data_IF_751009286229
#
_entry.id   IF_751009286229
#
_cell.length_a   1.000
_cell.length_b   1.000
_cell.length_c   1.000
_cell.angle_alpha   90.00
_cell.angle_beta   90.00
_cell.angle_gamma   90.00
#
_symmetry.space_group_name_H-M   'P 1'
#
loop_
_entity.id
_entity.type
_entity.pdbx_description
1 polymer ?
#
# COMPACT_ATOMS: atom_id res chain seq x y z
N UNK A 1 -13.03 4.66 -1.54
CA UNK A 1 -11.18 3.87 -2.45
C UNK A 1 -11.74 4.93 -3.24
N UNK A 2 -10.06 5.81 -3.76
CA UNK A 2 -10.28 6.38 -5.06
C UNK A 2 -9.77 5.44 -6.00
N UNK A 3 -10.15 5.94 -7.61
CA UNK A 3 -10.05 5.19 -9.08
C UNK A 3 -9.05 5.48 -9.54
N UNK A 4 -8.23 4.55 -10.30
CA UNK A 4 -7.64 4.81 -11.33
C UNK A 4 -7.56 4.00 -12.73
N UNK A 5 -7.04 4.25 -13.46
CA UNK A 5 -6.99 4.01 -14.93
C UNK A 5 -5.69 3.20 -15.32
N UNK A 6 -5.73 2.28 -16.29
CA UNK A 6 -4.50 1.91 -17.40
C UNK A 6 -4.63 1.35 -18.09
N UNK A 7 -4.15 2.00 -19.92
CA UNK A 7 -4.34 1.75 -21.13
C UNK A 7 -3.26 0.88 -21.83
N UNK A 8 -2.06 1.07 -20.93
CA UNK A 8 -0.92 0.86 -21.17
C UNK A 8 -0.31 -0.47 -21.45
N UNK A 9 -1.28 -1.18 -20.84
CA UNK A 9 -1.01 -2.54 -20.27
C UNK A 9 0.12 -3.24 -19.55
N UNK A 10 0.59 -2.27 -18.75
CA UNK A 10 1.83 -2.38 -18.05
C UNK A 10 1.47 -2.76 -16.15
N UNK A 11 2.09 -3.38 -15.53
CA UNK A 11 1.64 -3.71 -13.68
C UNK A 11 1.52 -2.52 -13.26
N UNK A 12 1.95 -1.57 -13.69
CA UNK A 12 2.36 0.12 -13.00
C UNK A 12 1.35 0.67 -13.60
N UNK A 13 0.33 1.23 -12.87
CA UNK A 13 -0.79 2.01 -12.71
C UNK A 13 -0.61 3.10 -12.04
N UNK A 14 -0.12 4.53 -13.14
CA UNK A 14 0.38 5.84 -13.11
C UNK A 14 -0.77 7.02 -13.60
N UNK A 15 -1.84 6.56 -13.71
CA UNK A 15 -2.76 7.80 -13.62
C UNK A 15 -2.90 8.59 -12.55
N UNK A 16 -3.88 9.92 -12.61
CA UNK A 16 -4.29 10.24 -11.58
C UNK A 16 -5.04 9.41 -10.65
N UNK A 17 -5.79 9.98 -9.36
CA UNK A 17 -6.62 9.29 -8.47
C UNK A 17 -7.95 9.96 -8.72
N UNK A 18 -8.95 9.34 -9.04
CA UNK A 18 -10.05 9.62 -9.33
C UNK A 18 -10.87 9.26 -8.08
N UNK A 19 -12.26 10.51 -7.57
CA UNK A 19 -13.18 10.33 -6.47
C UNK A 19 -14.31 8.94 -6.95
N UNK A 20 -14.34 8.92 -8.29
CA UNK A 20 -15.58 8.33 -8.78
C UNK A 20 -14.92 7.59 -10.16
N UNK A 21 -15.70 6.20 -10.28
CA UNK A 21 -15.60 5.64 -11.69
C UNK A 21 -15.60 5.81 -13.22
N UNK A 22 -16.84 6.83 -12.77
CA UNK A 22 -16.78 7.77 -13.99
C UNK A 22 -15.60 8.74 -14.74
N UNK A 23 -15.57 9.52 -13.52
CA UNK A 23 -14.63 10.51 -13.79
C UNK A 23 -13.13 9.60 -14.33
N UNK A 24 -12.58 8.49 -13.86
CA UNK A 24 -11.72 7.87 -14.15
C UNK A 24 -11.74 7.04 -15.50
N UNK A 25 -12.50 7.14 -16.03
CA UNK A 25 -13.13 6.89 -17.19
C UNK A 25 -13.24 7.65 -18.26
N UNK A 26 -13.71 8.94 -17.65
CA UNK A 26 -13.47 9.86 -18.39
C UNK A 26 -12.09 10.37 -19.07
N UNK A 27 -11.30 10.89 -18.03
CA UNK A 27 -9.97 10.99 -18.17
C UNK A 27 -8.84 10.11 -19.05
N UNK A 28 -9.37 8.43 -18.60
CA UNK A 28 -8.98 7.81 -19.64
C UNK A 28 -9.23 7.76 -20.94
N UNK A 29 -10.06 8.04 -21.12
CA UNK A 29 -10.90 8.39 -22.94
C UNK A 29 -9.97 9.86 -23.09
N UNK A 30 -9.64 10.23 -22.46
CA UNK A 30 -9.09 11.64 -22.68
C UNK A 30 -8.07 12.07 -23.11
N UNK A 31 -7.44 11.11 -22.62
CA UNK A 31 -5.68 10.74 -22.11
C UNK A 31 -5.55 10.14 -23.14
N UNK A 32 -6.09 9.02 -23.78
CA UNK A 32 -5.93 8.48 -25.05
C UNK A 32 -6.06 8.77 -26.40
N UNK A 33 -7.48 9.75 -26.26
CA UNK A 33 -7.57 10.85 -26.98
C UNK A 33 -6.71 11.59 -27.86
N UNK A 34 -5.56 12.02 -26.38
CA UNK A 34 -4.70 12.83 -26.95
C UNK A 34 -3.79 12.53 -27.32
N UNK A 35 -3.10 11.63 -26.77
CA UNK A 35 -1.74 10.44 -27.44
C UNK A 35 -2.09 9.94 -28.45
N UNK A 36 -3.53 9.81 -28.94
CA UNK A 36 -3.59 9.19 -30.35
C UNK A 36 -3.22 10.64 -31.04
N UNK A 37 -3.82 11.69 -31.34
CA UNK A 37 -3.78 12.62 -32.04
C UNK A 37 -2.04 13.27 -31.61
N UNK A 38 -1.57 13.26 -30.92
CA UNK A 38 -0.19 13.57 -30.81
C UNK A 38 1.04 11.99 -31.38
N UNK A 39 0.52 11.63 -31.33
CA UNK A 39 1.69 9.90 -31.73
C UNK A 39 1.20 9.59 -33.23
N UNK A 40 -0.12 9.93 -33.81
CA UNK A 40 -0.94 9.64 -34.66
C UNK A 40 -1.01 8.27 -34.79
N UNK A 41 -1.00 7.47 -33.40
CA UNK A 41 -1.05 6.38 -33.28
C UNK A 41 -2.17 5.37 -32.65
N UNK A 42 -3.08 4.99 -33.19
CA UNK A 42 -4.95 4.70 -32.45
C UNK A 42 -3.90 3.52 -31.29
N UNK A 43 -4.52 4.32 -30.10
CA UNK A 43 -4.83 3.58 -29.17
C UNK A 43 -6.24 2.23 -28.95
N UNK A 44 -5.52 1.31 -28.42
CA UNK A 44 -6.58 0.23 -28.42
C UNK A 44 -7.99 0.68 -28.17
N UNK A 45 -9.13 -0.31 -27.90
CA UNK A 45 -10.32 0.43 -27.96
C UNK A 45 -10.80 0.34 -26.07
N UNK A 46 -9.81 -0.42 -25.29
CA UNK A 46 -9.99 -1.21 -24.43
C UNK A 46 -8.67 -0.96 -23.44
N UNK A 47 -9.41 -0.37 -21.83
CA UNK A 47 -7.77 0.04 -21.07
C UNK A 47 -9.28 -0.72 -19.38
N UNK A 48 -7.81 -0.78 -18.43
CA UNK A 48 -8.50 -1.24 -17.67
C UNK A 48 -8.73 -0.15 -16.01
N UNK A 49 -9.80 -0.67 -15.42
CA UNK A 49 -9.83 0.25 -14.53
C UNK A 49 -9.97 -0.01 -12.85
N UNK A 50 -9.92 0.54 -11.63
CA UNK A 50 -9.07 -0.35 -10.82
C UNK A 50 -9.70 0.43 -9.33
N UNK A 51 -9.87 -0.05 -8.10
CA UNK A 51 -9.61 0.82 -6.94
C UNK A 51 -8.39 0.72 -6.10
N UNK A 52 -7.48 1.93 -6.11
CA UNK A 52 -6.74 2.10 -4.94
C UNK A 52 -7.07 1.72 -3.73
N UNK A 53 -6.31 0.57 -3.41
CA UNK A 53 -6.39 0.36 -1.81
C UNK A 53 -5.23 0.90 -1.34
N UNK A 54 -4.59 1.95 -0.66
CA UNK A 54 -3.44 2.51 -0.38
C UNK A 54 -2.89 1.22 1.06
N UNK A 55 -1.68 1.10 0.61
CA UNK A 55 -0.14 0.40 1.19
C UNK A 55 -0.25 1.59 3.11
N UNK A 56 -0.69 0.99 4.29
CA UNK A 56 -0.43 0.95 5.62
C UNK A 56 0.85 0.33 5.95
N UNK A 57 1.44 1.17 6.38
CA UNK A 57 3.24 0.51 7.11
C UNK A 57 2.93 -0.23 7.73
N UNK A 58 3.13 -1.09 8.72
CA UNK A 58 2.62 -1.26 9.97
C UNK A 58 4.53 -2.44 10.63
N UNK A 59 4.41 -2.60 11.54
CA UNK A 59 5.39 -3.83 12.32
C UNK A 59 4.38 -4.47 13.15
N UNK A 60 5.32 -5.72 13.11
CA UNK A 60 4.23 -6.74 13.63
C UNK A 60 5.01 -6.36 15.14
N UNK A 61 3.91 -6.63 16.19
CA UNK A 61 4.20 -6.49 17.81
C UNK A 61 5.02 -8.23 18.03
N UNK A 62 4.01 -9.04 17.35
CA UNK A 62 4.94 -10.34 17.67
C UNK A 62 6.65 -10.55 17.32
N UNK A 63 6.76 -9.83 15.56
CA UNK A 63 7.99 -10.06 15.15
C UNK A 63 8.81 -9.18 16.40
N UNK A 64 8.60 -8.06 17.04
CA UNK A 64 9.43 -7.25 17.56
C UNK A 64 9.73 -7.86 19.02
N UNK A 65 8.50 -9.21 19.51
CA UNK A 65 8.77 -9.72 20.74
C UNK A 65 9.69 -10.45 20.85
N UNK A 66 9.81 -11.24 19.40
CA UNK A 66 10.29 -12.26 19.14
C UNK A 66 12.06 -11.83 18.99
N UNK A 67 12.37 -10.83 18.37
CA UNK A 67 13.61 -9.99 18.29
C UNK A 67 14.26 -9.72 19.19
N UNK A 68 13.75 -9.14 20.29
CA UNK A 68 13.55 -8.62 21.81
C UNK A 68 14.07 -9.84 22.94
N UNK A 69 13.21 -11.10 22.73
CA UNK A 69 13.64 -12.25 23.17
C UNK A 69 14.98 -12.80 22.52
N UNK A 70 14.95 -12.87 21.74
CA UNK A 70 16.01 -13.46 21.25
C UNK A 70 17.45 -13.09 21.74
N UNK A 71 17.41 -10.93 21.42
CA UNK A 71 18.84 -10.42 21.73
C UNK A 71 18.94 -10.43 23.05
N UNK A 72 17.97 -10.70 24.36
CA UNK A 72 18.06 -10.82 25.85
C UNK A 72 18.83 -12.50 25.71
N UNK A 73 18.18 -13.41 25.24
CA UNK A 73 19.25 -14.48 25.54
C UNK A 73 20.29 -14.37 24.60
N UNK A 74 21.09 -14.28 23.56
CA UNK A 74 21.72 -13.91 23.33
C UNK A 74 22.83 -12.99 23.84
N UNK A 75 22.45 -12.18 24.95
CA UNK A 75 22.78 -11.11 26.01
C UNK A 75 23.40 -11.95 27.40
N UNK A 76 22.58 -12.28 27.92
CA UNK A 76 22.17 -12.93 29.15
C UNK A 76 22.01 -14.80 29.41
N UNK A 77 22.03 -15.08 28.09
CA UNK A 77 22.22 -16.45 28.28
C UNK A 77 20.40 -16.48 28.73
N UNK A 78 20.09 -17.99 29.34
CA UNK A 78 18.97 -19.13 29.67
C UNK A 78 18.57 -18.05 30.61
N UNK A 79 19.08 -17.37 31.27
CA UNK A 79 18.11 -16.55 32.73
C UNK A 79 17.26 -15.50 32.39
N UNK A 80 17.08 -14.92 30.68
CA UNK A 80 15.58 -14.65 29.96
C UNK A 80 15.18 -15.17 29.15
N UNK A 81 15.36 -16.71 29.32
CA UNK A 81 14.02 -17.50 28.61
C UNK A 81 12.68 -17.71 28.69
N UNK A 82 12.37 -17.10 30.01
CA UNK A 82 11.29 -16.92 30.24
C UNK A 82 10.62 -15.36 30.35
N UNK A 83 11.46 -14.69 29.89
CA UNK A 83 10.98 -12.96 29.89
C UNK A 83 10.36 -12.71 28.26
N UNK A 84 9.13 -12.32 28.35
CA UNK A 84 8.17 -12.29 27.39
C UNK A 84 7.30 -13.44 27.07
N UNK A 85 7.44 -14.16 27.62
CA UNK A 85 6.97 -16.03 27.33
C UNK A 85 5.71 -15.93 27.13
N UNK A 86 4.82 -15.26 27.36
CA UNK A 86 3.26 -15.16 27.32
C UNK A 86 2.77 -13.98 27.23
N UNK A 87 3.04 -12.86 26.81
CA UNK A 87 2.21 -11.53 26.26
C UNK A 87 0.54 -11.91 26.45
N UNK A 88 0.04 -11.34 27.14
CA UNK A 88 -1.77 -11.11 26.47
C UNK A 88 -1.88 -10.40 25.53
N UNK A 89 -3.35 -10.88 25.12
CA UNK A 89 -3.50 -10.41 23.86
C UNK A 89 -3.33 -8.92 24.20
N UNK A 90 -4.45 -8.10 24.86
CA UNK A 90 -4.54 -6.89 25.46
C UNK A 90 -2.87 -6.06 25.34
N UNK A 91 -1.70 -6.71 26.32
CA UNK A 91 -0.92 -6.38 25.80
C UNK A 91 -0.15 -6.04 24.33
N UNK A 92 -0.64 -7.52 23.89
CA UNK A 92 0.11 -7.48 22.42
C UNK A 92 -0.93 -5.93 21.28
N UNK A 93 -1.54 -5.98 21.59
CA UNK A 93 -2.50 -4.50 21.45
C UNK A 93 -2.17 -3.52 21.35
N UNK A 94 -1.89 -3.49 22.61
CA UNK A 94 -1.16 -2.23 23.30
C UNK A 94 0.17 -1.69 22.64
N UNK A 95 0.78 -2.71 22.21
CA UNK A 95 2.13 -2.79 21.72
C UNK A 95 2.16 -2.36 20.20
N UNK A 96 1.15 -2.90 19.27
CA UNK A 96 0.87 -2.99 17.83
C UNK A 96 0.25 -1.71 17.59
N UNK A 97 -0.55 -1.04 18.27
CA UNK A 97 -0.77 0.67 18.34
C UNK A 97 0.13 1.38 18.68
N UNK A 98 1.22 0.80 19.65
CA UNK A 98 1.97 2.29 19.76
C UNK A 98 3.74 2.19 18.59
N UNK A 99 3.64 0.68 17.94
CA UNK A 99 4.68 0.64 16.69
C UNK A 99 3.88 1.12 15.68
N UNK A 100 2.74 1.36 15.33
CA UNK A 100 1.75 1.51 14.27
C UNK A 100 2.01 3.33 14.46
N UNK A 101 1.72 3.86 15.29
CA UNK A 101 1.85 5.35 15.68
C UNK A 101 3.12 5.67 15.04
N UNK A 102 4.00 4.85 15.79
CA UNK A 102 5.88 5.27 16.04
C UNK A 102 5.74 5.44 14.44
N UNK A 103 6.21 4.17 13.83
CA UNK A 103 6.16 3.64 12.04
C UNK A 103 6.12 4.64 11.30
N UNK A 104 4.36 5.37 11.71
CA UNK A 104 3.58 6.00 11.10
C UNK A 104 4.09 7.66 11.11
N UNK A 105 4.13 8.14 12.29
CA UNK A 105 4.82 9.19 12.69
C UNK A 105 6.31 9.60 11.71
N UNK A 106 6.99 8.66 12.03
CA UNK A 106 8.85 8.62 11.74
C UNK A 106 8.94 8.40 9.93
N UNK A 107 7.76 7.79 9.04
CA UNK A 107 7.99 7.88 7.67
C UNK A 107 7.15 9.55 7.68
N UNK A 108 6.32 10.16 8.14
CA UNK A 108 6.17 11.37 7.65
C UNK A 108 7.16 12.51 8.12
N UNK A 109 7.69 12.32 9.45
CA UNK A 109 8.64 13.18 9.52
C UNK A 109 10.06 13.20 8.43
N UNK A 110 9.84 11.64 7.75
CA UNK A 110 11.11 11.86 6.57
C UNK A 110 10.37 12.11 5.33
N UNK A 111 9.67 12.45 5.68
CA UNK A 111 8.61 12.69 4.11
C UNK A 111 8.44 11.28 3.33
N UNK A 112 8.72 10.29 4.14
CA UNK A 112 8.80 8.75 2.89
C UNK A 112 7.77 8.08 3.53
N UNK A 113 6.65 8.39 3.84
CA UNK A 113 5.18 8.16 3.90
C UNK A 113 4.39 7.54 2.79
N UNK A 114 3.89 6.08 2.54
CA UNK A 114 3.90 5.87 0.83
C UNK A 114 2.70 6.37 0.65
N UNK A 115 2.80 6.90 -0.96
CA UNK A 115 1.64 7.26 -2.09
C UNK A 115 1.52 6.48 -2.95
N UNK A 116 1.58 5.36 -2.67
CA UNK A 116 1.39 4.12 -3.61
C UNK A 116 0.54 2.69 -2.51
N UNK A 117 -0.30 2.49 -3.35
CA UNK A 117 -1.22 1.10 -2.83
C UNK A 117 -0.98 -0.49 -3.92
N UNK A 118 -2.12 -1.28 -3.55
CA UNK A 118 -2.31 -2.39 -4.46
C UNK A 118 -3.98 -1.98 -5.41
N UNK A 119 -3.80 -2.40 -6.93
CA UNK A 119 -5.03 -1.90 -6.79
C UNK A 119 -6.32 -3.36 -6.71
N UNK A 120 -7.23 -3.09 -6.74
CA UNK A 120 -8.56 -4.09 -6.29
C UNK A 120 -9.07 -3.53 -7.31
N UNK A 121 -10.11 -4.61 -7.26
CA UNK A 121 -11.63 -4.84 -7.97
C UNK A 121 -11.21 -4.27 -9.45
N UNK A 122 -10.29 -4.90 -9.82
CA UNK A 122 -10.13 -4.26 -11.34
C UNK A 122 -10.58 -4.83 -12.49
N UNK A 123 -11.40 -3.96 -13.60
CA UNK A 123 -11.98 -4.47 -14.78
C UNK A 123 -11.73 -3.98 -15.71
N UNK A 124 -12.07 -4.24 -17.13
CA UNK A 124 -11.43 -4.09 -18.00
C UNK A 124 -12.94 -2.90 -19.03
N UNK A 125 -12.79 -2.22 -19.66
CA UNK A 125 -13.59 -0.65 -20.11
C UNK A 125 -13.46 -0.80 -21.28
N UNK A 126 -14.49 -0.83 -22.50
CA UNK A 126 -14.61 -0.62 -23.59
C UNK A 126 -14.85 0.81 -23.67
N UNK A 127 -13.48 1.59 -24.71
CA UNK A 127 -14.00 3.29 -24.88
C UNK A 127 -15.13 3.26 -26.06
#
# INVERSE_FOLDING_TARGET
MEWMYNFNGNDIWTSDRFATKEEAIGAAKEEMDELEKYDGVPYGDKFSIGQISDYVPYVSAEDVIDQVTVNAYEACGEVSESWLSKPSQDEMDLLQKKLDSTVSEWLKEIKEYPTFGQIVNIEEVNR
#
